data_IF_648126545139
#
_entry.id   IF_648126545139
#
_cell.length_a   1.000
_cell.length_b   1.000
_cell.length_c   1.000
_cell.angle_alpha   90.00
_cell.angle_beta   90.00
_cell.angle_gamma   90.00
#
_symmetry.space_group_name_H-M   'P 1'
#
loop_
_entity.id
_entity.type
_entity.pdbx_description
1 polymer ?
#
# COMPACT_ATOMS: atom_id res chain seq x y z
N UNK A 1 -9.19 -17.01 6.39
CA UNK A 1 -7.96 -18.26 6.06
C UNK A 1 -6.72 -18.11 7.07
N UNK A 2 -6.29 -18.80 8.10
CA UNK A 2 -5.21 -18.61 8.52
C UNK A 2 -3.99 -19.02 7.48
N UNK A 3 -3.32 -17.48 6.77
CA UNK A 3 -2.14 -18.01 6.28
C UNK A 3 -1.73 -19.39 7.00
N UNK A 4 -0.90 -19.82 6.83
CA UNK A 4 0.17 -21.05 7.43
C UNK A 4 1.21 -20.83 6.87
N UNK A 5 1.55 -20.04 6.03
CA UNK A 5 3.13 -20.28 5.39
C UNK A 5 3.88 -19.46 6.00
N UNK A 6 4.90 -20.59 6.68
CA UNK A 6 6.08 -20.16 7.48
C UNK A 6 7.11 -19.29 6.94
N UNK A 7 6.81 -19.33 5.63
CA UNK A 7 7.99 -18.24 4.30
C UNK A 7 7.60 -16.95 4.81
N UNK A 8 6.24 -17.33 4.63
CA UNK A 8 5.34 -15.48 4.58
C UNK A 8 5.64 -15.13 5.77
N UNK A 9 5.72 -15.59 6.95
CA UNK A 9 5.90 -15.15 7.87
C UNK A 9 7.46 -14.55 7.99
N UNK A 10 8.01 -15.13 7.79
CA UNK A 10 9.86 -15.19 7.72
C UNK A 10 10.05 -13.61 6.90
N UNK A 11 9.36 -13.59 5.90
CA UNK A 11 9.50 -12.78 4.98
C UNK A 11 8.72 -11.56 5.95
N UNK A 12 7.64 -11.37 6.27
CA UNK A 12 7.24 -10.58 7.61
C UNK A 12 8.28 -9.92 7.98
N UNK A 13 8.77 -10.80 9.45
CA UNK A 13 9.49 -10.58 10.81
C UNK A 13 10.14 -9.05 10.24
N UNK A 14 11.55 -9.31 9.46
CA UNK A 14 12.06 -8.22 9.07
C UNK A 14 12.13 -7.07 8.79
N UNK A 15 10.69 -6.86 8.41
CA UNK A 15 10.22 -5.40 8.13
C UNK A 15 9.44 -4.57 9.32
N UNK A 16 8.99 -5.71 10.28
CA UNK A 16 8.72 -4.86 11.69
C UNK A 16 9.32 -4.84 12.64
N UNK A 17 10.87 -5.87 12.55
CA UNK A 17 11.66 -6.07 13.79
C UNK A 17 12.36 -4.74 13.81
N UNK A 18 12.71 -3.67 12.83
CA UNK A 18 13.34 -2.72 13.28
C UNK A 18 12.28 -1.06 13.84
N UNK A 19 11.13 -1.75 13.33
CA UNK A 19 9.94 -1.07 13.59
C UNK A 19 9.62 -1.40 14.99
N UNK A 20 9.53 -2.45 15.78
CA UNK A 20 8.64 -2.45 16.84
C UNK A 20 9.70 -2.55 18.06
N UNK A 21 8.86 -1.80 19.55
CA UNK A 21 10.05 -1.67 20.58
C UNK A 21 9.88 -2.65 21.37
N UNK A 22 9.00 -3.37 21.31
CA UNK A 22 8.20 -4.64 22.38
C UNK A 22 7.44 -5.66 21.47
N UNK A 23 7.31 -6.73 21.50
CA UNK A 23 6.67 -8.04 20.71
C UNK A 23 5.47 -7.81 21.02
N UNK A 24 4.65 -7.44 22.01
CA UNK A 24 3.39 -6.50 21.85
C UNK A 24 2.96 -5.61 20.59
N UNK A 25 3.80 -5.10 20.69
CA UNK A 25 3.60 -4.23 19.27
C UNK A 25 3.40 -5.22 17.79
N UNK A 26 3.96 -6.27 18.00
CA UNK A 26 4.15 -6.93 16.38
C UNK A 26 2.12 -7.04 15.74
N UNK A 27 1.70 -7.62 16.63
CA UNK A 27 0.39 -7.83 16.28
C UNK A 27 -0.38 -7.13 15.34
N UNK A 28 -0.05 -5.39 15.98
CA UNK A 28 -0.17 -4.67 15.09
C UNK A 28 0.38 -4.24 14.04
N UNK A 29 1.34 -4.38 13.97
CA UNK A 29 2.56 -4.00 12.80
C UNK A 29 1.77 -5.03 11.54
N UNK A 30 1.41 -5.95 11.74
CA UNK A 30 1.40 -7.37 10.83
C UNK A 30 0.22 -7.32 10.35
N UNK A 31 -1.28 -7.09 11.36
CA UNK A 31 -2.50 -7.56 11.03
C UNK A 31 -2.72 -7.40 9.92
N UNK A 32 -2.48 -6.31 8.91
CA UNK A 32 -2.78 -5.85 7.03
C UNK A 32 -2.21 -6.73 6.41
N UNK A 33 -1.01 -7.58 6.90
CA UNK A 33 -0.52 -8.88 5.98
C UNK A 33 -1.31 -10.20 6.16
N UNK A 34 -2.44 -10.26 6.50
CA UNK A 34 -3.18 -11.80 7.04
C UNK A 34 -5.11 -11.44 7.05
N UNK A 35 -5.58 -10.02 6.73
CA UNK A 35 -6.50 -9.82 6.50
C UNK A 35 -6.80 -10.14 4.20
N UNK A 36 -7.59 -10.11 3.63
CA UNK A 36 -8.49 -9.63 2.70
C UNK A 36 -8.32 -8.08 2.53
N UNK A 37 -9.28 -7.99 3.16
CA UNK A 37 -10.48 -6.67 3.37
C UNK A 37 -9.39 -5.86 3.98
N UNK A 38 -9.11 -4.52 4.44
CA UNK A 38 -8.63 -3.22 4.82
C UNK A 38 -9.78 -2.51 5.26
N UNK A 39 -10.24 -2.41 6.30
CA UNK A 39 -11.03 -1.16 6.75
C UNK A 39 -10.34 -0.07 7.33
N UNK A 40 -10.35 0.86 6.89
CA UNK A 40 -9.79 2.91 7.08
C UNK A 40 -10.73 3.37 7.17
N UNK A 41 -10.45 4.93 7.63
CA UNK A 41 -11.28 5.58 6.75
C UNK A 41 -10.64 6.36 5.43
N UNK A 42 -11.98 6.39 4.30
CA UNK A 42 -11.63 6.32 3.35
C UNK A 42 -10.53 8.16 2.83
N UNK A 43 -10.90 8.91 3.97
CA UNK A 43 -9.86 10.22 4.22
C UNK A 43 -8.53 10.05 4.04
N UNK A 44 -7.83 9.04 4.80
CA UNK A 44 -7.12 8.51 4.83
C UNK A 44 -5.93 8.76 3.43
N UNK A 45 -7.11 8.03 2.14
CA UNK A 45 -5.99 8.08 1.32
C UNK A 45 -6.31 9.63 0.47
N UNK A 46 -6.50 10.08 1.17
CA UNK A 46 -6.53 11.85 0.56
C UNK A 46 -5.18 12.08 1.26
N UNK A 47 -4.20 12.09 0.68
CA UNK A 47 -2.55 12.30 1.32
C UNK A 47 -2.57 14.10 2.00
N UNK A 48 -1.88 14.69 2.52
CA UNK A 48 -1.56 16.04 3.03
C UNK A 48 -1.28 16.38 1.52
N UNK A 49 -1.79 17.70 1.08
CA UNK A 49 -1.84 18.33 -0.37
C UNK A 49 -1.93 17.30 -1.68
N UNK A 50 -3.24 16.60 -0.97
CA UNK A 50 -3.48 15.93 -2.24
C UNK A 50 -4.64 16.01 -2.52
N UNK A 51 -5.47 16.20 -3.68
CA UNK A 51 -6.99 16.32 -3.88
C UNK A 51 -7.67 14.84 -3.97
N UNK A 52 -8.79 14.79 -3.56
CA UNK A 52 -9.51 13.59 -3.87
C UNK A 52 -9.24 12.57 -5.19
N UNK A 53 -9.25 13.92 -6.25
CA UNK A 53 -8.97 13.95 -7.80
C UNK A 53 -7.75 13.22 -8.42
N UNK A 54 -6.79 13.94 -7.52
CA UNK A 54 -5.33 13.23 -7.56
C UNK A 54 -4.83 11.92 -6.87
N UNK A 55 -6.20 11.93 -5.80
CA UNK A 55 -5.11 10.39 -5.41
C UNK A 55 -6.01 9.46 -5.75
N UNK A 56 -7.71 9.85 -6.39
CA UNK A 56 -7.75 8.98 -7.25
C UNK A 56 -6.94 8.33 -8.46
N UNK A 57 -6.43 9.53 -9.31
CA UNK A 57 -5.89 9.05 -10.40
C UNK A 57 -4.42 8.70 -10.26
N UNK A 58 -3.99 8.75 -9.29
CA UNK A 58 -2.43 8.51 -8.59
C UNK A 58 -2.86 6.74 -8.55
N UNK A 59 -3.75 6.43 -7.93
CA UNK A 59 -4.22 4.81 -7.29
C UNK A 59 -4.89 4.21 -8.83
N UNK A 60 -5.53 5.28 -9.84
CA UNK A 60 -5.87 4.31 -11.17
C UNK A 60 -4.43 4.47 -11.84
N UNK A 61 -4.11 4.90 -12.19
CA UNK A 61 -2.49 4.92 -13.20
C UNK A 61 -1.44 3.88 -12.60
N UNK A 62 -1.21 3.91 -10.79
CA UNK A 62 -0.59 3.32 -10.81
C UNK A 62 -0.93 1.41 -10.34
N UNK A 63 -2.38 1.46 -10.79
CA UNK A 63 -2.88 -0.04 -10.69
C UNK A 63 -2.36 -0.47 -12.24
N UNK A 64 -2.72 0.46 -13.36
CA UNK A 64 -2.79 -0.30 -14.46
C UNK A 64 -0.92 0.03 -14.75
N UNK A 65 0.20 0.93 -14.40
CA UNK A 65 1.42 0.21 -14.70
C UNK A 65 1.58 -0.95 -13.64
N UNK A 66 1.27 -0.98 -12.38
CA UNK A 66 1.53 -2.49 -11.84
C UNK A 66 0.90 -3.66 -12.23
N UNK A 67 -0.29 -3.34 -12.81
CA UNK A 67 -1.07 -4.63 -13.60
C UNK A 67 0.36 -5.24 -14.66
N UNK A 68 0.90 -4.68 -15.27
CA UNK A 68 1.95 -4.85 -16.15
C UNK A 68 3.22 -5.03 -15.55
N UNK A 69 3.34 -5.16 -15.08
CA UNK A 69 4.87 -5.60 -13.83
C UNK A 69 5.05 -7.10 -14.16
N UNK A 70 5.64 -7.70 -14.43
CA UNK A 70 6.31 -8.45 -14.51
C UNK A 70 7.06 -9.33 -13.21
N UNK A 71 8.12 -8.93 -13.13
CA UNK A 71 8.77 -8.82 -11.81
C UNK A 71 8.05 -8.21 -10.34
N UNK A 72 7.58 -8.74 -9.29
CA UNK A 72 6.92 -7.78 -8.74
C UNK A 72 7.74 -7.90 -7.12
N UNK A 73 9.11 -7.73 -7.45
CA UNK A 73 9.93 -7.41 -6.17
C UNK A 73 10.28 -6.10 -6.09
N UNK A 74 11.13 -5.99 -4.81
CA UNK A 74 11.49 -4.59 -3.99
C UNK A 74 11.98 -3.38 -5.16
N UNK A 75 13.29 -3.79 -5.98
CA UNK A 75 13.82 -2.96 -6.88
C UNK A 75 12.92 -2.50 -8.11
N UNK A 76 12.20 -3.73 -8.62
CA UNK A 76 10.88 -3.25 -9.95
C UNK A 76 9.86 -2.57 -9.61
N UNK A 77 9.66 -2.85 -8.04
CA UNK A 77 8.65 -1.98 -7.23
C UNK A 77 8.97 -0.10 -7.26
N UNK A 78 10.35 -0.47 -7.07
CA UNK A 78 10.67 1.39 -6.56
C UNK A 78 11.61 1.61 -7.86
N UNK A 79 11.53 1.12 -8.80
CA UNK A 79 11.76 1.44 -10.28
C UNK A 79 10.72 1.96 -10.89
N UNK A 80 9.68 1.46 -10.57
CA UNK A 80 8.40 1.92 -11.34
C UNK A 80 7.61 3.22 -10.68
N UNK A 81 7.97 3.45 -9.59
CA UNK A 81 6.73 4.24 -8.35
C UNK A 81 7.87 5.46 -8.10
N UNK A 82 8.85 5.47 -8.44
CA UNK A 82 9.91 6.78 -8.27
C UNK A 82 9.14 7.34 -9.48
N UNK A 83 9.68 7.38 -10.79
CA UNK A 83 9.20 8.19 -12.02
C UNK A 83 7.75 8.69 -11.93
N UNK A 84 6.96 7.51 -11.74
CA UNK A 84 5.60 7.71 -11.64
C UNK A 84 5.12 8.70 -10.91
N UNK A 85 5.40 8.74 -9.98
CA UNK A 85 5.10 10.26 -8.96
C UNK A 85 5.42 11.05 -9.64
N UNK A 86 6.62 11.85 -10.25
CA UNK A 86 7.10 12.99 -11.12
C UNK A 86 6.09 13.01 -12.58
N UNK A 87 5.82 12.22 -13.47
CA UNK A 87 4.27 11.80 -14.08
C UNK A 87 3.49 12.37 -13.88
N UNK A 88 2.89 11.83 -12.75
CA UNK A 88 1.50 12.16 -12.26
C UNK A 88 1.76 14.05 -11.45
N UNK A 89 3.06 14.17 -11.55
CA UNK A 89 3.00 15.89 -11.15
C UNK A 89 3.26 15.96 -9.65
N UNK A 90 3.07 14.71 -8.56
CA UNK A 90 3.24 14.80 -7.33
C UNK A 90 4.78 14.47 -6.57
N UNK A 91 4.63 15.10 -5.20
CA UNK A 91 5.87 14.66 -4.38
C UNK A 91 5.74 12.96 -4.49
N UNK A 92 6.81 12.34 -4.59
CA UNK A 92 7.26 11.08 -3.82
C UNK A 92 6.46 10.52 -2.78
N UNK A 93 6.76 11.51 -1.78
CA UNK A 93 6.19 10.97 -0.39
C UNK A 93 3.87 11.36 -0.48
N UNK A 94 3.72 12.37 -1.16
CA UNK A 94 2.46 12.07 -1.72
C UNK A 94 1.57 10.80 -2.40
N UNK A 95 2.40 10.60 -3.56
CA UNK A 95 2.00 8.77 -4.01
C UNK A 95 2.11 7.87 -3.47
N UNK A 96 2.92 7.98 -2.96
CA UNK A 96 3.28 6.53 -1.29
C UNK A 96 2.71 6.68 -0.28
N UNK A 97 2.43 7.58 0.12
CA UNK A 97 1.23 8.16 1.39
C UNK A 97 0.37 7.28 0.74
N UNK A 98 -0.56 8.00 -0.22
CA UNK A 98 -1.89 7.22 -0.81
C UNK A 98 -2.00 5.82 -1.22
N UNK A 99 -0.82 5.08 -1.86
CA UNK A 99 -0.50 3.97 -2.05
C UNK A 99 -0.25 3.26 -1.23
N UNK A 100 0.67 3.90 0.26
CA UNK A 100 0.57 2.55 1.70
C UNK A 100 -0.85 2.45 1.80
N UNK A 101 -1.61 3.63 2.07
CA UNK A 101 -2.95 3.41 2.65
C UNK A 101 -3.95 2.37 1.95
N UNK A 102 -4.05 2.84 0.70
CA UNK A 102 -4.42 1.56 -0.40
C UNK A 102 -4.30 0.35 0.02
N UNK A 103 -2.25 0.03 0.17
CA UNK A 103 -2.29 -1.45 0.11
C UNK A 103 -2.45 -1.98 2.28
N UNK A 104 -2.67 -1.27 3.05
CA UNK A 104 -2.86 -1.83 4.32
C UNK A 104 -3.26 -0.55 5.00
N UNK A 105 -4.18 0.23 4.68
CA UNK A 105 -5.41 0.54 5.43
C UNK A 105 -4.27 1.51 6.56
N UNK A 106 -3.28 2.09 6.42
CA UNK A 106 -2.18 2.98 7.33
C UNK A 106 -1.52 3.57 7.03
N UNK A 107 -1.33 5.16 7.63
CA UNK A 107 -0.37 5.97 6.79
C UNK A 107 0.81 5.83 7.56
N UNK A 108 1.27 4.52 8.15
CA UNK A 108 2.32 4.41 8.81
C UNK A 108 2.78 2.82 8.80
N UNK A 109 3.99 2.14 8.55
CA UNK A 109 3.75 0.87 7.93
C UNK A 109 5.61 0.75 7.81
N UNK A 110 6.21 -0.52 7.17
CA UNK A 110 7.39 -0.89 7.02
C UNK A 110 7.79 0.10 5.63
N UNK A 111 8.18 0.06 5.09
CA UNK A 111 8.83 0.17 3.91
C UNK A 111 8.02 -0.32 2.97
N UNK A 112 7.71 0.71 1.79
CA UNK A 112 6.30 0.50 0.85
C UNK A 112 6.46 -0.41 0.10
N UNK A 113 7.59 -0.97 -0.74
CA UNK A 113 8.33 -1.24 -1.61
C UNK A 113 8.37 -2.83 -1.24
N UNK A 114 9.13 -3.25 -0.21
CA UNK A 114 9.12 -3.88 0.87
C UNK A 114 7.84 -4.58 0.89
N UNK A 115 6.73 -4.30 1.46
CA UNK A 115 5.82 -3.99 2.23
C UNK A 115 4.77 -5.03 1.10
N UNK A 116 4.93 -3.87 -0.37
CA UNK A 116 4.20 -4.54 -1.35
C UNK A 116 4.85 -5.75 -1.95
N UNK A 117 6.19 -6.29 -2.33
CA UNK A 117 6.92 -7.09 -2.58
C UNK A 117 6.23 -8.25 -1.49
N UNK A 118 5.93 -8.08 -0.42
CA UNK A 118 5.72 -9.04 0.48
C UNK A 118 4.20 -9.28 0.22
N UNK A 119 3.18 -8.17 0.20
CA UNK A 119 2.26 -8.54 0.35
C UNK A 119 1.65 -9.24 -1.60
N UNK A 120 2.57 -9.37 -2.24
CA UNK A 120 2.01 -9.51 -3.25
C UNK A 120 1.41 -9.28 -4.46
N UNK A 121 1.09 -9.12 -5.78
CA UNK A 121 1.05 -8.32 -7.19
C UNK A 121 -0.44 -8.40 -6.71
N UNK A 122 -1.18 -9.46 -6.76
CA UNK A 122 -2.83 -9.77 -6.85
C UNK A 122 -3.32 -9.48 -5.73
N UNK A 123 -2.66 -9.60 -4.32
CA UNK A 123 -3.34 -8.51 -3.34
C UNK A 123 -3.05 -7.56 -3.65
N UNK A 124 -2.22 -6.28 -3.77
CA UNK A 124 -2.15 -4.83 -4.06
C UNK A 124 -2.95 -4.42 -4.85
N UNK A 125 -3.09 -4.94 -6.21
CA UNK A 125 -4.50 -5.12 -7.19
C UNK A 125 -5.44 -4.84 -6.35
N UNK A 126 -5.75 -5.88 -5.93
CA UNK A 126 -7.35 -5.62 -5.22
C UNK A 126 -7.65 -5.07 -4.35
N UNK A 127 -6.31 -4.86 -3.51
CA UNK A 127 -6.52 -3.98 -2.29
C UNK A 127 -6.80 -2.06 -2.95
N UNK A 128 -6.05 -2.01 -4.25
CA UNK A 128 -6.00 -0.61 -4.76
C UNK A 128 -7.22 -0.39 -5.79
N UNK A 129 -7.97 -1.50 -6.03
CA UNK A 129 -9.34 -1.26 -6.81
C UNK A 129 -10.62 -0.98 -5.58
N UNK A 130 -10.10 -2.02 -4.24
CA UNK A 130 -11.51 -1.10 -3.11
C UNK A 130 -11.28 -0.04 -3.09
N UNK A 131 -9.46 0.75 -2.87
CA UNK A 131 -9.77 2.03 -2.24
C UNK A 131 -10.49 2.95 -3.34
N UNK A 132 -10.17 2.64 -4.85
CA UNK A 132 -10.57 3.61 -6.02
C UNK A 132 -12.50 3.57 -5.59
N UNK A 133 -12.52 2.28 -5.52
CA UNK A 133 -14.44 2.14 -5.21
C UNK A 133 -14.57 3.01 -4.18
N UNK A 134 -13.88 2.88 -2.62
CA UNK A 134 -14.01 3.96 -1.99
C UNK A 134 -14.15 5.30 -2.45
N UNK A 135 -13.15 5.58 -2.62
CA UNK A 135 -12.76 7.25 -3.13
C UNK A 135 -13.85 7.34 -3.92
N UNK A 136 -14.92 7.12 -4.73
CA UNK A 136 -15.72 7.14 -6.28
C UNK A 136 -16.77 7.36 -4.83
N UNK A 137 -17.68 6.89 -4.05
CA UNK A 137 -18.20 7.18 -3.31
C UNK A 137 -17.87 8.01 -2.28
N UNK A 138 -16.55 8.49 -1.93
CA UNK A 138 -16.33 9.78 -1.01
C UNK A 138 -17.18 10.96 -0.90
N UNK A 139 -17.89 11.23 -0.49
CA UNK A 139 -18.37 12.55 -0.67
C UNK A 139 -17.65 13.54 0.59
N UNK A 140 -16.94 13.95 0.61
CA UNK A 140 -16.49 15.04 1.83
C UNK A 140 -17.69 15.87 2.37
N UNK A 141 -17.99 15.49 4.23
CA UNK A 141 -19.09 16.71 4.65
C UNK A 141 -18.08 17.41 5.17
#
# INVERSE_FOLDING_TARGET
TVITNEQYVRDILPLVQERSKTLAEVPQLIQFFFVDELEHDTSLLIGKKVTQAQASTALEVSRERLEELDMFDTESLEALLRPLAVELGLKTGQLFGTLRVAVTGRTAAPPLFQTMAVLGKERCLKRIEAALTRLRRFSPR
#
